data_IF_935869180723
#
_entry.id   IF_935869180723
#
_cell.length_a   1.000
_cell.length_b   1.000
_cell.length_c   1.000
_cell.angle_alpha   90.00
_cell.angle_beta   90.00
_cell.angle_gamma   90.00
#
_symmetry.space_group_name_H-M   'P 1'
#
loop_
_entity.id
_entity.type
_entity.pdbx_description
1 polymer ?
#
# COMPACT_ATOMS: atom_id res chain seq x y z
N UNK A 1 -9.63 13.44 11.56
CA UNK A 1 -9.95 13.17 10.14
C UNK A 1 -9.65 11.26 10.05
N UNK A 2 -10.90 10.59 9.35
CA UNK A 2 -10.72 9.25 9.52
C UNK A 2 -10.73 9.16 7.75
N UNK A 3 -9.65 9.32 6.96
CA UNK A 3 -9.89 9.28 5.88
C UNK A 3 -7.98 8.52 5.22
N UNK A 4 -7.97 7.75 6.28
CA UNK A 4 -6.26 7.23 5.82
C UNK A 4 -6.67 5.93 4.73
N UNK A 5 -6.06 5.56 3.68
CA UNK A 5 -6.02 4.74 2.98
C UNK A 5 -4.81 3.96 3.03
N UNK A 6 -4.92 2.69 2.50
CA UNK A 6 -4.08 1.59 2.88
C UNK A 6 -3.86 1.85 0.70
N UNK A 7 -2.56 1.55 0.50
CA UNK A 7 -2.29 1.55 -1.01
C UNK A 7 -0.95 0.38 -1.44
N UNK A 8 -0.95 -0.26 -2.71
CA UNK A 8 -0.12 -1.31 -2.92
C UNK A 8 0.84 -0.60 -4.32
N UNK A 9 2.32 -0.38 -3.98
CA UNK A 9 2.52 -0.24 -5.51
C UNK A 9 3.76 -1.93 -6.03
N UNK A 10 3.53 -1.66 -7.11
CA UNK A 10 4.29 -2.52 -8.16
C UNK A 10 5.79 -2.22 -8.64
N UNK A 11 6.50 -2.51 -7.89
CA UNK A 11 7.68 -1.49 -8.76
C UNK A 11 8.67 -2.51 -10.11
N UNK A 12 9.58 -2.35 -10.18
CA UNK A 12 10.45 -2.74 -11.59
C UNK A 12 10.19 -4.35 -11.43
N UNK A 13 10.90 -4.78 -10.50
CA UNK A 13 10.61 -6.49 -10.41
C UNK A 13 9.30 -6.81 -10.48
N UNK A 14 8.33 -6.47 -10.02
CA UNK A 14 7.06 -7.17 -9.59
C UNK A 14 7.29 -7.17 -7.91
N UNK A 15 8.09 -6.74 -7.38
CA UNK A 15 7.69 -6.11 -5.94
C UNK A 15 6.47 -5.50 -5.36
N UNK A 16 5.84 -5.69 -4.36
CA UNK A 16 5.00 -4.75 -3.80
C UNK A 16 5.43 -4.33 -2.31
N UNK A 17 5.16 -3.09 -2.95
CA UNK A 17 5.08 -1.72 -1.58
C UNK A 17 3.74 -1.80 -1.05
N UNK A 18 4.02 -1.52 0.54
CA UNK A 18 2.76 -1.58 1.60
C UNK A 18 2.77 -0.25 2.24
N UNK A 19 1.80 0.59 1.71
CA UNK A 19 1.74 2.16 2.95
C UNK A 19 0.67 2.29 2.92
N UNK A 20 0.65 3.69 3.69
CA UNK A 20 -1.16 4.09 4.35
C UNK A 20 -0.16 5.56 3.80
N UNK A 21 -1.65 6.43 3.91
CA UNK A 21 -1.46 7.82 3.74
C UNK A 21 -3.04 8.31 3.17
N UNK A 22 -2.98 9.63 3.63
CA UNK A 22 -4.68 10.93 3.44
C UNK A 22 -5.06 10.58 2.26
N UNK A 23 -3.74 10.75 1.71
CA UNK A 23 -3.52 11.25 0.06
C UNK A 23 -2.88 10.74 -0.93
N UNK A 24 -3.40 9.28 -1.52
CA UNK A 24 -2.70 8.56 -2.45
C UNK A 24 -1.83 9.18 -3.21
N UNK A 25 -2.64 9.99 -4.07
CA UNK A 25 -1.81 10.41 -5.20
C UNK A 25 -0.87 11.25 -4.91
N UNK A 26 -0.73 12.41 -3.61
CA UNK A 26 0.38 12.78 -3.31
C UNK A 26 1.29 11.98 -3.24
N UNK A 27 1.07 11.09 -2.09
CA UNK A 27 1.86 10.21 -1.93
C UNK A 27 3.01 9.34 -2.94
N UNK A 28 1.75 8.50 -3.69
CA UNK A 28 2.60 8.43 -5.14
C UNK A 28 3.86 9.38 -6.17
N UNK A 29 3.05 10.40 -6.26
CA UNK A 29 4.08 11.16 -6.67
C UNK A 29 5.43 11.15 -5.94
N UNK A 30 4.86 11.90 -4.43
CA UNK A 30 6.45 11.93 -3.95
C UNK A 30 7.37 10.75 -3.91
N UNK A 31 7.05 9.20 -4.33
CA UNK A 31 7.54 8.47 -4.36
C UNK A 31 8.32 8.35 -5.85
N UNK A 32 7.81 9.15 -6.63
CA UNK A 32 7.74 8.78 -7.47
C UNK A 32 9.04 10.00 -7.97
N UNK A 33 9.07 10.99 -7.69
CA UNK A 33 9.74 12.30 -7.99
C UNK A 33 11.37 11.94 -7.25
N UNK A 34 11.61 10.31 -7.08
CA UNK A 34 13.09 10.97 -5.96
C UNK A 34 13.36 11.73 -5.38
N UNK A 35 12.33 12.35 -5.00
CA UNK A 35 12.30 13.11 -3.72
C UNK A 35 12.70 12.71 -2.31
N UNK A 36 13.51 13.43 -0.95
CA UNK A 36 13.57 13.26 0.40
C UNK A 36 12.45 12.83 0.65
N UNK A 37 11.03 13.23 0.12
CA UNK A 37 9.72 13.10 0.87
C UNK A 37 9.11 11.40 0.36
N UNK A 38 9.90 11.03 -0.58
CA UNK A 38 10.08 9.46 -1.08
C UNK A 38 10.24 8.38 -0.22
N UNK A 39 9.91 7.05 -0.06
CA UNK A 39 10.03 5.87 0.22
C UNK A 39 11.95 5.55 -0.08
N UNK A 40 12.80 5.16 1.27
CA UNK A 40 14.12 5.20 0.86
C UNK A 40 14.00 3.29 0.01
N UNK A 41 13.11 2.59 0.57
CA UNK A 41 12.61 1.54 -0.16
C UNK A 41 12.37 1.20 -1.17
N UNK A 42 11.81 2.21 -1.98
CA UNK A 42 11.42 2.67 -3.73
C UNK A 42 12.29 3.54 -4.66
N UNK A 43 13.30 3.89 -3.86
CA UNK A 43 14.86 4.25 -4.64
C UNK A 43 15.23 3.45 -5.13
N UNK A 44 15.59 3.35 -7.24
CA UNK A 44 15.58 2.30 -7.89
C UNK A 44 15.23 1.56 -8.56
N UNK A 45 13.71 1.54 -7.64
CA UNK A 45 12.71 0.17 -8.24
C UNK A 45 11.85 1.00 -9.44
N UNK A 46 12.18 1.66 -9.73
CA UNK A 46 11.04 2.80 -10.74
C UNK A 46 11.07 1.44 -12.10
N UNK A 47 10.18 1.80 -13.00
CA UNK A 47 8.79 2.13 -12.52
C UNK A 47 8.06 1.71 -11.95
N UNK A 48 7.32 2.88 -10.89
CA UNK A 48 6.39 2.20 -9.54
C UNK A 48 5.14 2.20 -10.78
N UNK A 49 4.28 1.63 -10.22
CA UNK A 49 2.63 1.86 -10.37
C UNK A 49 1.96 1.66 -9.31
N UNK A 50 1.10 2.44 -8.77
CA UNK A 50 -0.08 2.44 -7.98
C UNK A 50 -1.35 1.27 -8.55
N UNK A 51 -1.03 0.12 -8.34
CA UNK A 51 -1.94 -0.86 -8.68
C UNK A 51 -3.34 -1.55 -7.53
N UNK A 52 -3.19 -0.73 -6.36
CA UNK A 52 -4.53 -1.06 -5.40
C UNK A 52 -4.68 0.14 -4.44
N UNK A 53 -5.67 0.74 -4.22
CA UNK A 53 -6.02 1.89 -3.26
C UNK A 53 -7.22 1.79 -2.70
N UNK A 54 -7.52 1.45 -1.02
CA UNK A 54 -8.62 1.42 -0.77
C UNK A 54 -8.93 2.36 1.09
N UNK A 55 -9.64 2.92 1.07
CA UNK A 55 -10.05 3.62 1.96
C UNK A 55 -10.30 2.92 3.54
N UNK A 56 -9.75 3.10 4.64
CA UNK A 56 -9.79 2.32 5.56
C UNK A 56 -10.84 3.11 6.31
N UNK A 57 -10.14 4.27 7.28
CA UNK A 57 -11.12 4.62 8.07
C UNK A 57 -10.14 5.46 8.92
N UNK A 58 -9.68 5.64 10.43
CA UNK A 58 -8.91 6.01 10.71
C UNK A 58 -7.60 5.27 10.91
N UNK A 59 -6.39 6.28 11.33
CA UNK A 59 -5.17 6.11 11.51
C UNK A 59 -4.79 4.87 12.27
N UNK A 60 -5.23 4.09 12.89
CA UNK A 60 -5.06 3.19 13.76
C UNK A 60 -5.41 1.83 13.28
N UNK A 61 -6.71 2.14 12.82
CA UNK A 61 -6.82 1.15 11.80
C UNK A 61 -6.24 0.63 10.64
N UNK A 62 -5.47 1.69 10.33
CA UNK A 62 -4.82 1.18 8.84
C UNK A 62 -3.73 1.09 9.21
N UNK A 63 -3.19 1.62 10.60
CA UNK A 63 -1.95 1.17 10.68
C UNK A 63 -1.32 -0.31 11.18
N UNK A 64 -2.44 -0.59 11.97
CA UNK A 64 -3.15 -2.12 12.01
C UNK A 64 -3.32 -3.10 10.86
N UNK A 65 -4.25 -2.38 9.62
CA UNK A 65 -4.31 -3.75 8.15
C UNK A 65 -2.95 -3.49 7.63
N UNK A 66 -2.71 -2.28 7.68
CA UNK A 66 -0.78 -2.41 6.83
C UNK A 66 0.25 -3.26 7.40
N UNK A 67 0.19 -3.26 8.44
CA UNK A 67 1.21 -4.46 9.72
C UNK A 67 0.95 -6.03 8.87
N UNK A 68 -0.36 -6.41 9.02
CA UNK A 68 -1.01 -7.17 8.92
C UNK A 68 -0.63 -7.72 6.96
N UNK A 69 -0.96 -6.86 5.87
CA UNK A 69 -0.75 -6.89 4.66
C UNK A 69 0.36 -7.10 4.58
N UNK A 70 1.58 -6.14 4.93
CA UNK A 70 3.09 -6.35 4.73
C UNK A 70 3.45 -7.90 5.33
N UNK A 71 2.75 -8.78 6.47
CA UNK A 71 2.88 -9.65 6.50
C UNK A 71 3.12 -11.20 5.65
N UNK A 72 1.80 -10.35 4.55
CA UNK A 72 1.18 -11.29 3.29
C UNK A 72 2.46 -11.96 2.59
N UNK A 73 2.18 -13.09 2.53
CA UNK A 73 3.32 -13.66 0.63
C UNK A 73 2.91 -12.90 -0.34
N UNK A 74 3.79 -13.23 -0.92
CA UNK A 74 3.43 -12.20 -2.32
C UNK A 74 2.36 -13.06 -3.06
N UNK A 75 2.09 -14.73 -3.20
CA UNK A 75 0.79 -15.14 -3.65
C UNK A 75 -0.41 -14.57 -3.53
N UNK A 76 -0.44 -13.96 -1.27
CA UNK A 76 -1.77 -13.30 -1.28
C UNK A 76 -1.68 -12.07 -1.70
N UNK A 77 -0.33 -11.23 -1.60
CA UNK A 77 -0.93 -9.83 -1.76
C UNK A 77 -0.98 -9.88 -3.37
N UNK A 78 -0.59 -10.38 -4.11
CA UNK A 78 -1.15 -10.48 -5.89
C UNK A 78 -2.60 -10.46 -5.55
N UNK A 79 -3.22 -11.75 -4.78
CA UNK A 79 -4.94 -11.80 -4.84
C UNK A 79 -5.27 -10.56 -4.02
N UNK A 80 -4.65 -10.08 -3.52
CA UNK A 80 -5.29 -8.54 -2.70
C UNK A 80 -5.32 -7.24 -3.86
N UNK A 81 -4.65 -7.23 -4.83
CA UNK A 81 -4.46 -6.32 -6.22
C UNK A 81 -5.54 -7.15 -6.67
N UNK A 82 -5.59 -7.97 -7.41
CA UNK A 82 -6.30 -8.84 -8.22
C UNK A 82 -8.23 -8.64 -7.61
N UNK A 83 -8.37 -8.63 -5.99
CA UNK A 83 -9.35 -8.19 -5.57
C UNK A 83 -10.26 -9.56 -5.22
N UNK A 84 -9.48 -10.91 -5.66
CA UNK A 84 -9.89 -12.22 -4.61
C UNK A 84 -9.80 -12.10 -3.26
N UNK A 85 -9.02 -11.36 -2.71
CA UNK A 85 -9.01 -11.06 -1.11
C UNK A 85 -9.15 -9.87 -0.96
N UNK A 86 -10.38 -9.52 0.12
CA UNK A 86 -10.90 -8.29 0.25
C UNK A 86 -10.20 -7.78 1.66
N UNK A 87 -10.02 -6.78 1.82
CA UNK A 87 -9.58 -5.77 3.13
C UNK A 87 -10.67 -6.12 4.54
N UNK A 88 -11.83 -6.50 3.97
CA UNK A 88 -12.38 -6.52 4.92
C UNK A 88 -12.19 -7.94 5.70
N UNK A 89 -11.96 -9.24 4.90
CA UNK A 89 -11.07 -10.45 4.56
C UNK A 89 -9.76 -10.61 6.64
N UNK A 90 -8.86 -9.14 5.47
CA UNK A 90 -7.81 -9.12 6.66
C UNK A 90 -8.41 -7.90 7.87
N UNK A 91 -9.58 -7.16 7.99
CA UNK A 91 -10.00 -6.97 8.65
C UNK A 91 -10.55 -7.58 9.73
N UNK A 92 -11.06 -8.41 9.29
CA UNK A 92 -11.75 -9.46 10.29
C UNK A 92 -10.85 -10.00 11.53
N UNK A 93 -9.75 -10.27 11.45
CA UNK A 93 -8.77 -10.66 12.10
C UNK A 93 -7.88 -9.71 13.24
N UNK A 94 -8.68 -8.62 13.20
CA UNK A 94 -8.18 -7.45 14.65
C UNK A 94 -8.42 -7.22 15.29
#
# INVERSE_FOLDING_TARGET
MNNWFLYLIRCKHGQLYTGITTDVERRFEEHKSHDKKGSKYLRGKAPLRLVMKKRIGNKSLALKIEAKVKKLSKVKKELLVDGKIKIGDIKRNI
#
